data_IF_481364858487
#
_entry.id   IF_481364858487
#
_cell.length_a   1.000
_cell.length_b   1.000
_cell.length_c   1.000
_cell.angle_alpha   90.00
_cell.angle_beta   90.00
_cell.angle_gamma   90.00
#
_symmetry.space_group_name_H-M   'P 1'
#
loop_
_entity.id
_entity.type
_entity.pdbx_description
1 polymer ?
#
# COMPACT_ATOMS: atom_id res chain seq x y z
N UNK A 1 -8.47 -10.82 -0.81
CA UNK A 1 -6.61 -10.28 -1.76
C UNK A 1 -5.74 -9.07 -0.96
N UNK A 2 -4.50 -9.50 -1.07
CA UNK A 2 -3.58 -8.17 -0.67
C UNK A 2 -2.45 -7.93 -1.80
N UNK A 3 -2.61 -6.97 -2.32
CA UNK A 3 -1.27 -6.87 -2.83
C UNK A 3 -0.49 -6.11 -2.51
N UNK A 4 1.17 -6.35 -2.43
CA UNK A 4 2.14 -6.10 -1.70
C UNK A 4 3.07 -5.01 -2.62
N UNK A 5 3.42 -4.08 -2.29
CA UNK A 5 4.10 -2.98 -3.21
C UNK A 5 5.89 -3.78 -3.04
N UNK A 6 6.88 -2.99 -3.45
CA UNK A 6 8.61 -3.25 -3.66
C UNK A 6 8.50 -2.63 -4.81
N UNK A 7 9.53 -2.66 -5.13
CA UNK A 7 10.65 -2.38 -5.96
C UNK A 7 10.16 -2.99 -7.11
N UNK A 8 9.24 -2.47 -8.45
CA UNK A 8 8.96 -3.03 -9.23
C UNK A 8 7.39 -3.79 -9.04
N UNK A 9 6.98 -4.04 -8.31
CA UNK A 9 5.97 -4.95 -7.84
C UNK A 9 4.51 -4.56 -8.19
N UNK A 10 4.68 -3.60 -8.77
CA UNK A 10 3.23 -3.09 -9.18
C UNK A 10 3.54 -2.92 -10.98
N UNK A 11 3.70 -1.84 -11.85
CA UNK A 11 3.88 -1.69 -12.96
C UNK A 11 5.90 -2.08 -13.37
N UNK A 12 6.12 -1.37 -12.93
CA UNK A 12 7.82 -1.05 -13.05
C UNK A 12 8.18 -0.57 -13.98
N UNK A 13 9.19 -0.70 -15.01
CA UNK A 13 9.72 -0.47 -16.20
C UNK A 13 10.16 -1.37 -17.01
N UNK A 14 10.51 -2.48 -16.47
CA UNK A 14 10.92 -3.57 -17.19
C UNK A 14 10.37 -4.67 -17.38
N UNK A 15 10.17 -5.37 -18.51
CA UNK A 15 9.48 -6.09 -18.85
C UNK A 15 9.99 -7.67 -18.14
N UNK A 16 11.12 -7.46 -18.50
CA UNK A 16 11.68 -8.88 -17.64
C UNK A 16 11.99 -9.42 -16.29
N UNK A 17 11.48 -8.44 -15.72
CA UNK A 17 11.34 -8.46 -14.02
C UNK A 17 10.41 -7.70 -13.29
N UNK A 18 9.40 -6.85 -14.37
CA UNK A 18 8.51 -6.25 -13.53
C UNK A 18 7.39 -6.55 -13.09
N UNK A 19 6.12 -6.32 -12.76
CA UNK A 19 4.94 -6.74 -12.40
C UNK A 19 3.71 -6.87 -13.76
N UNK A 20 4.10 -4.99 -14.09
CA UNK A 20 3.39 -5.03 -15.45
C UNK A 20 1.83 -5.21 -15.20
N UNK A 21 1.61 -4.81 -14.12
CA UNK A 21 -0.19 -5.22 -13.60
C UNK A 21 -1.03 -4.71 -14.00
N UNK A 22 -0.57 -3.34 -15.16
CA UNK A 22 -2.11 -2.36 -15.58
C UNK A 22 -2.72 -2.94 -16.59
N UNK A 23 -4.10 -2.92 -16.49
CA UNK A 23 -5.20 -3.38 -17.18
C UNK A 23 -5.28 -4.90 -17.40
N UNK A 24 -4.35 -5.50 -16.57
CA UNK A 24 -4.37 -6.78 -16.19
C UNK A 24 -5.84 -7.30 -14.97
N UNK A 25 -6.35 -8.60 -14.76
CA UNK A 25 -7.35 -8.96 -14.19
C UNK A 25 -6.49 -8.74 -12.35
N UNK A 26 -5.29 -8.78 -12.43
CA UNK A 26 -4.79 -8.07 -11.23
C UNK A 26 -5.05 -7.05 -10.99
N UNK A 27 -5.29 -5.64 -11.53
CA UNK A 27 -5.02 -4.62 -12.00
C UNK A 27 -7.22 -3.81 -11.46
N UNK A 28 -7.39 -4.71 -11.93
CA UNK A 28 -9.37 -5.02 -11.98
C UNK A 28 -9.62 -4.91 -10.65
N UNK A 29 -9.04 -6.38 -9.52
CA UNK A 29 -9.37 -6.30 -8.50
C UNK A 29 -8.88 -5.66 -7.54
N UNK A 30 -7.84 -4.79 -7.76
CA UNK A 30 -7.09 -3.69 -6.70
C UNK A 30 -7.95 -2.87 -6.46
N UNK A 31 -8.02 -2.44 -5.17
CA UNK A 31 -8.44 -0.99 -5.27
C UNK A 31 -7.80 0.11 -5.42
N UNK A 32 -7.07 0.14 -6.46
CA UNK A 32 -5.80 1.20 -6.89
C UNK A 32 -6.12 1.22 -8.26
N UNK A 33 -5.47 1.96 -9.30
CA UNK A 33 -5.65 1.82 -10.07
C UNK A 33 -3.86 2.04 -10.45
N UNK A 34 -3.29 0.45 -11.21
CA UNK A 34 -2.01 0.64 -11.36
C UNK A 34 -1.60 1.71 -12.70
N UNK A 35 -0.45 2.46 -12.55
CA UNK A 35 0.02 3.90 -13.61
C UNK A 35 0.34 2.69 -14.90
N UNK A 36 0.22 2.91 -16.10
CA UNK A 36 1.09 2.32 -17.54
C UNK A 36 2.11 2.78 -17.41
N UNK A 37 3.19 3.72 -16.84
CA UNK A 37 4.42 4.17 -16.74
C UNK A 37 4.94 3.86 -15.71
N UNK A 38 6.49 3.83 -15.52
CA UNK A 38 7.43 3.95 -14.10
C UNK A 38 6.80 4.39 -13.06
N UNK A 39 6.42 2.81 -11.96
CA UNK A 39 5.69 4.07 -10.52
C UNK A 39 6.07 3.64 -9.79
N UNK A 40 7.72 3.29 -9.11
CA UNK A 40 8.38 3.22 -8.08
C UNK A 40 8.85 4.51 -7.32
N UNK A 41 9.02 4.67 -6.53
CA UNK A 41 8.86 5.88 -5.51
C UNK A 41 9.88 5.89 -4.77
N UNK A 42 11.20 5.87 -5.03
CA UNK A 42 12.56 5.64 -3.85
C UNK A 42 12.46 6.79 -2.68
N UNK A 43 12.20 7.85 -3.05
CA UNK A 43 12.35 9.06 -1.67
C UNK A 43 11.78 8.54 -0.17
N UNK A 44 10.65 7.88 -0.70
CA UNK A 44 9.41 7.50 0.33
C UNK A 44 8.63 9.14 1.39
N UNK A 45 8.10 8.37 2.13
CA UNK A 45 7.61 9.34 3.11
C UNK A 45 7.94 9.57 4.07
N UNK A 46 8.27 10.58 4.94
CA UNK A 46 8.39 11.15 6.28
C UNK A 46 6.91 11.84 6.70
N UNK A 47 6.76 10.72 7.63
CA UNK A 47 5.63 11.13 8.40
C UNK A 47 4.25 10.90 7.64
N UNK A 48 3.95 9.85 7.37
CA UNK A 48 2.69 9.65 6.60
C UNK A 48 1.68 9.75 7.10
N UNK A 49 0.28 10.46 6.36
CA UNK A 49 -0.78 10.47 7.02
C UNK A 49 -1.78 9.73 7.18
N UNK A 50 -2.33 9.52 8.41
CA UNK A 50 -3.89 8.91 8.45
C UNK A 50 -4.45 9.24 8.27
N UNK A 51 -5.47 9.03 7.69
CA UNK A 51 -6.54 9.61 6.67
C UNK A 51 -7.96 9.14 7.45
N UNK A 52 -8.24 8.03 7.79
CA UNK A 52 -9.06 7.15 9.07
C UNK A 52 -8.29 6.11 10.17
N UNK A 53 -8.50 6.90 11.27
CA UNK A 53 -7.79 6.26 12.36
C UNK A 53 -9.10 5.08 12.99
N UNK A 54 -10.24 5.22 12.90
CA UNK A 54 -11.36 4.53 12.76
C UNK A 54 -11.93 2.91 12.38
N UNK A 55 -10.37 3.04 10.94
CA UNK A 55 -10.67 2.26 10.16
C UNK A 55 -9.70 0.68 11.09
N UNK A 56 -10.39 -0.91 10.46
CA UNK A 56 -9.72 -2.05 11.00
C UNK A 56 -8.55 -1.69 11.30
N UNK A 57 -8.01 -2.02 10.15
CA UNK A 57 -6.40 -1.80 9.53
C UNK A 57 -6.04 -0.64 10.74
N UNK A 58 -6.28 0.38 11.08
CA UNK A 58 -5.26 1.28 11.56
C UNK A 58 -5.83 1.06 12.89
N UNK A 59 -6.51 0.24 13.61
CA UNK A 59 -6.89 0.15 15.26
C UNK A 59 -5.57 0.04 16.12
N UNK A 60 -5.51 0.33 17.19
CA UNK A 60 -4.56 -0.26 18.26
C UNK A 60 -3.29 0.42 17.26
N UNK A 61 -3.27 1.06 16.98
CA UNK A 61 -1.46 1.19 16.59
C UNK A 61 -1.61 2.53 16.45
N UNK A 62 0.45 2.80 17.23
CA UNK A 62 0.63 3.69 17.00
C UNK A 62 1.97 4.81 16.02
N UNK A 63 0.31 4.82 15.33
CA UNK A 63 0.58 5.87 13.78
C UNK A 63 1.67 7.24 14.03
N UNK A 64 2.01 7.69 14.82
CA UNK A 64 2.99 9.18 15.80
C UNK A 64 4.38 8.44 15.26
N UNK A 65 4.31 6.71 16.06
CA UNK A 65 5.38 6.36 15.79
C UNK A 65 6.14 5.95 14.73
N UNK A 66 5.16 5.53 13.83
CA UNK A 66 5.78 5.70 12.14
C UNK A 66 6.15 6.92 11.74
N UNK A 67 7.97 7.01 11.77
CA UNK A 67 8.75 8.45 11.32
C UNK A 67 8.72 8.61 9.93
N UNK A 68 8.21 7.24 9.10
CA UNK A 68 8.84 6.76 7.81
C UNK A 68 7.98 5.84 7.03
N UNK A 69 7.65 5.72 6.24
CA UNK A 69 7.26 4.91 5.14
C UNK A 69 8.54 5.05 4.11
N UNK A 70 8.88 3.74 3.43
CA UNK A 70 10.04 3.83 2.55
C UNK A 70 9.31 4.06 1.52
N UNK A 71 10.50 3.74 -0.30
CA UNK A 71 9.92 3.61 -0.88
C UNK A 71 8.19 3.24 -1.46
N UNK A 72 7.89 3.54 -2.13
CA UNK A 72 6.02 2.90 -2.28
C UNK A 72 6.04 3.12 -4.10
N UNK A 73 5.45 2.87 -5.04
CA UNK A 73 4.60 2.12 -5.87
C UNK A 73 3.32 3.43 -5.77
N UNK A 74 3.82 4.26 -6.76
CA UNK A 74 2.99 5.43 -7.20
C UNK A 74 1.16 5.11 -8.16
N UNK A 75 -0.07 4.76 -7.25
CA UNK A 75 -1.00 4.37 -7.59
C UNK A 75 -2.47 5.46 -7.61
N UNK A 76 -2.99 5.21 -8.07
CA UNK A 76 -4.22 5.89 -7.59
C UNK A 76 -5.54 5.23 -6.80
N UNK A 77 -6.19 5.73 -6.25
CA UNK A 77 -7.30 4.89 -5.51
C UNK A 77 -8.73 4.79 -6.57
N UNK A 78 -9.33 4.01 -6.87
CA UNK A 78 -10.01 3.34 -7.53
C UNK A 78 -11.03 3.42 -6.82
N UNK A 79 -12.52 3.83 -7.40
CA UNK A 79 -13.32 4.94 -7.15
C UNK A 79 -14.25 3.88 -6.02
N UNK A 80 -14.27 4.72 -5.18
CA UNK A 80 -15.08 3.81 -4.12
C UNK A 80 -14.08 2.81 -2.84
N UNK A 81 -12.46 2.99 -3.09
CA UNK A 81 -11.84 2.62 -2.37
C UNK A 81 -11.55 3.69 -1.01
N UNK A 82 -11.46 3.09 0.15
CA UNK A 82 -10.77 3.68 1.11
C UNK A 82 -9.35 4.01 1.14
N UNK A 83 -8.67 5.22 1.43
CA UNK A 83 -7.15 5.32 1.75
C UNK A 83 -7.47 5.73 3.26
N UNK A 84 -6.49 4.49 3.47
CA UNK A 84 -6.39 4.63 4.63
C UNK A 84 -5.16 5.21 5.31
N UNK A 85 -3.69 4.85 4.34
CA UNK A 85 -2.25 6.28 4.55
C UNK A 85 -2.39 6.93 3.59
N UNK A 86 -1.66 7.99 3.43
CA UNK A 86 -1.13 8.31 2.28
C UNK A 86 -0.22 9.25 2.32
N UNK A 87 0.52 9.93 1.63
CA UNK A 87 1.99 10.52 1.45
C UNK A 87 0.95 12.04 1.50
N UNK A 88 1.46 12.61 2.53
CA UNK A 88 1.00 14.06 3.09
C UNK A 88 1.40 15.17 2.13
N UNK A 89 2.04 14.91 1.03
CA UNK A 89 2.47 16.10 -0.20
C UNK A 89 2.02 16.05 -1.21
N UNK A 90 2.26 14.21 -2.14
CA UNK A 90 1.72 14.26 -3.21
C UNK A 90 -0.16 13.46 -3.23
N UNK A 91 -0.26 13.48 -1.88
CA UNK A 91 -1.61 12.63 -1.47
C UNK A 91 -1.62 11.20 -2.48
N UNK A 92 -0.66 10.96 -2.92
CA UNK A 92 -0.92 9.43 -3.12
C UNK A 92 -1.01 8.60 -1.99
N UNK A 93 -1.88 7.32 -2.32
CA UNK A 93 -1.77 6.49 -1.32
C UNK A 93 -1.17 5.20 -1.34
N UNK A 94 -1.15 4.80 0.11
CA UNK A 94 0.29 4.19 0.67
C UNK A 94 -0.09 2.76 1.30
N UNK A 95 -1.52 2.50 1.82
CA UNK A 95 -2.47 1.56 2.07
C UNK A 95 -3.86 1.56 1.87
N UNK A 96 -4.04 1.71 1.06
CA UNK A 96 -5.84 0.88 0.31
C UNK A 96 -6.62 0.45 1.01
N UNK A 97 -7.71 0.51 1.00
CA UNK A 97 -8.85 -0.93 0.88
C UNK A 97 -10.05 -0.62 0.06
N UNK A 98 -10.65 -1.87 -0.39
CA UNK A 98 -11.74 -2.00 -1.26
C UNK A 98 -12.52 -2.73 -1.12
N UNK A 99 -13.58 -3.08 -1.99
CA UNK A 99 -14.35 -5.04 -2.23
C UNK A 99 -13.69 -5.40 -3.63
N UNK A 100 -14.14 -6.26 -4.11
CA UNK A 100 -14.44 -6.73 -5.31
C UNK A 100 -15.06 -7.96 -5.00
N UNK A 101 -16.34 -8.36 -6.02
CA UNK A 101 -17.13 -8.83 -5.30
C UNK A 101 -17.83 -9.10 -3.91
N UNK A 102 -17.61 -9.98 -3.45
CA UNK A 102 -17.88 -10.39 -2.26
C UNK A 102 -16.99 -10.25 -1.49
N UNK A 103 -15.67 -10.05 -1.67
CA UNK A 103 -14.49 -10.28 -0.75
C UNK A 103 -13.51 -8.39 -0.91
N UNK A 104 -12.86 -9.00 -0.10
CA UNK A 104 -11.91 -7.59 0.80
C UNK A 104 -10.90 -7.65 -0.61
N UNK A 105 -10.69 -6.29 -0.54
CA UNK A 105 -9.15 -6.20 -0.68
C UNK A 105 -8.10 -4.89 0.07
N UNK A 106 -6.88 -5.35 -0.39
CA UNK A 106 -5.82 -4.66 0.07
C UNK A 106 -4.51 -3.63 -1.03
N UNK A 107 -4.76 -2.80 -1.05
CA UNK A 107 -3.08 -2.63 -2.13
C UNK A 107 -2.37 -1.82 -0.56
N UNK A 108 -0.95 -2.63 -0.67
CA UNK A 108 -0.16 -1.83 0.36
C UNK A 108 0.85 -1.55 -0.25
N UNK A 109 1.33 -0.17 -0.75
CA UNK A 109 2.16 0.54 -2.10
C UNK A 109 3.69 0.45 -1.89
N UNK A 110 4.06 0.03 -0.19
CA UNK A 110 5.67 -0.30 0.15
C UNK A 110 5.74 -1.87 -0.31
N UNK A 111 7.06 -2.01 -0.11
CA UNK A 111 8.07 -3.64 0.28
C UNK A 111 7.74 -4.40 1.67
N UNK A 112 7.98 -5.56 1.85
CA UNK A 112 8.35 -6.38 2.96
C UNK A 112 9.82 -6.77 3.34
N UNK A 113 10.87 -6.35 2.35
CA UNK A 113 12.14 -6.60 1.87
C UNK A 113 12.84 -5.31 2.76
N UNK A 114 14.09 -5.64 3.20
CA UNK A 114 15.33 -4.32 4.17
C UNK A 114 15.47 -3.64 3.01
N UNK A 115 16.30 -2.52 3.31
CA UNK A 115 16.09 -1.44 2.21
C UNK A 115 15.61 -0.46 1.86
N UNK A 116 14.44 -0.63 0.90
CA UNK A 116 13.13 -0.27 0.76
C UNK A 116 12.10 0.28 2.15
N UNK A 117 12.20 -0.57 2.61
CA UNK A 117 10.83 -0.37 3.41
C UNK A 117 11.79 -0.51 5.28
N UNK A 118 13.20 -0.81 5.56
CA UNK A 118 13.91 -0.53 6.18
C UNK A 118 13.12 -0.28 7.78
N UNK A 119 12.70 1.49 7.47
CA UNK A 119 12.14 2.26 8.77
C UNK A 119 10.86 1.73 9.02
N UNK A 120 10.29 1.25 8.16
CA UNK A 120 8.73 0.61 8.74
C UNK A 120 8.74 -0.47 9.21
N UNK A 121 9.71 -1.59 8.56
CA UNK A 121 9.88 -2.80 8.81
C UNK A 121 10.17 -2.80 10.68
N UNK A 122 11.25 -1.35 11.08
CA UNK A 122 11.45 -1.66 12.44
C UNK A 122 10.06 -0.54 13.36
N UNK A 123 9.63 -0.19 12.67
CA UNK A 123 8.43 0.05 13.52
C UNK A 123 7.70 -0.79 14.17
N UNK A 124 7.41 -0.67 16.06
CA UNK A 124 7.33 -1.55 16.94
C UNK A 124 5.61 -2.44 16.40
N UNK A 125 5.23 -1.83 15.79
CA UNK A 125 3.64 -2.16 15.54
C UNK A 125 3.68 -2.63 14.14
N UNK A 126 4.59 -2.76 13.24
CA UNK A 126 4.48 -3.43 12.01
C UNK A 126 3.56 -5.03 12.06
N UNK A 127 4.19 -5.54 12.90
CA UNK A 127 3.47 -6.73 13.24
C UNK A 127 1.93 -6.66 13.25
N UNK A 128 1.79 -5.63 14.51
CA UNK A 128 -0.08 -5.47 14.59
C UNK A 128 -0.64 -4.99 13.27
N UNK A 129 0.33 -4.57 12.43
CA UNK A 129 -0.28 -3.71 11.52
C UNK A 129 -0.97 -4.98 10.22
N UNK A 130 0.05 -5.82 10.12
CA UNK A 130 -0.28 -6.95 9.35
C UNK A 130 -1.01 -8.02 9.93
N UNK A 131 -1.33 -8.25 10.99
CA UNK A 131 -2.29 -8.97 11.54
C UNK A 131 -3.55 -8.21 11.66
N UNK A 132 -3.81 -6.60 11.53
CA UNK A 132 -5.17 -5.90 11.37
C UNK A 132 -5.21 -6.16 9.88
N UNK A 133 -4.52 -6.61 9.31
CA UNK A 133 -4.86 -6.49 7.60
C UNK A 133 -5.40 -7.86 7.23
N UNK A 134 -4.60 -8.88 8.11
CA UNK A 134 -5.22 -9.95 7.54
C UNK A 134 -6.61 -10.67 8.21
N UNK A 135 -6.77 -9.69 9.39
CA UNK A 135 -7.89 -9.59 9.93
C UNK A 135 -9.27 -9.72 9.16
N UNK A 136 -8.67 -7.46 9.05
CA UNK A 136 -9.77 -7.17 8.06
C UNK A 136 -10.11 -8.08 6.53
N UNK A 137 -9.36 -8.80 5.90
CA UNK A 137 -9.58 -9.79 4.70
C UNK A 137 -10.87 -11.23 4.98
N UNK A 138 -10.34 -11.12 5.94
CA UNK A 138 -10.92 -12.87 6.76
C UNK A 138 -11.92 -12.59 7.01
N UNK A 139 -12.64 -11.15 7.48
CA UNK A 139 -14.24 -11.20 7.74
C UNK A 139 -14.95 -9.97 6.57
#
# INVERSE_FOLDING_TARGET
FVHIGGWCSYQGGNPDWAGLWHGTPIDEILPVHVSNTWDTNDDGVDIPRLNDARHPIAAGLDWRALQRFGGYNRVTAAEGAHVVLSDPKSRLPLIVTGTYGEGKTVAFTGGLAGGWDADMIKWKDFPQLWRNIAAFIAN
#
